data_IF_435460861081
#
_entry.id   IF_435460861081
#
_cell.length_a   1.000
_cell.length_b   1.000
_cell.length_c   1.000
_cell.angle_alpha   90.00
_cell.angle_beta   90.00
_cell.angle_gamma   90.00
#
_symmetry.space_group_name_H-M   'P 1'
#
loop_
_entity.id
_entity.type
_entity.pdbx_description
1 polymer ?
#
# COMPACT_ATOMS: atom_id res chain seq x y z
N UNK A 1 -0.62 8.07 12.38
CA UNK A 1 -0.19 6.72 10.98
C UNK A 1 -0.94 6.64 10.45
N UNK A 2 -1.09 5.51 9.22
CA UNK A 2 -1.99 4.94 8.75
C UNK A 2 -1.48 3.35 8.57
N UNK A 3 -1.33 2.84 9.21
CA UNK A 3 -0.68 1.48 9.56
C UNK A 3 -1.90 0.28 9.68
N UNK A 4 -3.21 0.45 10.23
CA UNK A 4 -4.00 -0.28 10.13
C UNK A 4 -4.71 -0.24 8.74
N UNK A 5 -5.12 1.18 8.03
CA UNK A 5 -5.38 1.39 6.98
C UNK A 5 -4.56 0.33 6.04
N UNK A 6 -3.61 0.46 6.04
CA UNK A 6 -2.83 -0.31 4.96
C UNK A 6 -2.76 -1.99 4.99
N UNK A 7 -3.35 -2.16 6.94
CA UNK A 7 -3.27 -3.68 7.12
C UNK A 7 -4.54 -4.58 6.54
N UNK A 8 -5.33 -3.00 6.63
CA UNK A 8 -6.88 -4.18 6.28
C UNK A 8 -7.30 -4.37 5.04
N UNK A 9 -7.44 -5.48 4.79
CA UNK A 9 -7.63 -6.39 3.87
C UNK A 9 -8.86 -6.00 2.33
N UNK A 10 -9.98 -5.30 3.36
CA UNK A 10 -11.27 -5.02 2.46
C UNK A 10 -11.09 -3.48 2.33
N UNK A 11 -10.30 -2.72 2.91
CA UNK A 11 -10.60 -1.60 3.02
C UNK A 11 -12.03 -0.96 4.28
N UNK A 12 -11.90 -1.55 4.89
CA UNK A 12 -13.12 -1.09 6.38
C UNK A 12 -12.59 -0.20 7.04
N UNK A 13 -11.67 0.59 7.25
CA UNK A 13 -10.76 1.37 7.73
C UNK A 13 -10.53 2.84 6.95
N UNK A 14 -11.52 4.13 7.46
CA UNK A 14 -11.11 5.25 6.84
C UNK A 14 -10.04 5.78 7.99
N UNK A 15 -9.55 7.01 7.39
CA UNK A 15 -8.86 8.05 8.12
C UNK A 15 -7.80 8.75 7.20
N UNK A 16 -6.95 9.53 7.79
CA UNK A 16 -5.97 10.17 7.20
C UNK A 16 -4.81 10.36 8.38
N UNK A 17 -3.80 10.49 8.14
CA UNK A 17 -2.50 10.96 8.65
C UNK A 17 -2.90 12.52 9.72
N UNK A 18 -2.74 11.99 11.36
CA UNK A 18 -2.53 12.63 12.07
C UNK A 18 -4.03 13.18 12.61
N UNK A 19 -4.99 12.21 11.86
CA UNK A 19 -6.43 12.48 11.81
C UNK A 19 -7.02 10.97 12.68
N UNK A 20 -8.02 10.94 13.57
CA UNK A 20 -8.46 9.36 13.63
C UNK A 20 -9.42 8.57 12.67
N UNK A 21 -9.15 7.38 12.97
CA UNK A 21 -9.36 6.69 12.17
C UNK A 21 -10.55 5.77 12.60
N UNK A 22 -11.45 5.20 11.36
CA UNK A 22 -12.70 4.94 12.20
C UNK A 22 -12.62 3.46 11.14
N UNK A 23 -13.41 2.70 11.94
CA UNK A 23 -13.56 1.68 11.40
C UNK A 23 -15.15 1.55 10.70
N UNK A 24 -15.34 0.95 9.39
CA UNK A 24 -17.08 0.93 8.93
C UNK A 24 -17.35 -0.63 9.26
N UNK A 25 -17.88 -0.61 10.43
CA UNK A 25 -18.56 -2.38 11.31
C UNK A 25 -19.10 -2.89 9.97
N UNK A 26 -19.85 -2.39 9.30
CA UNK A 26 -20.80 -3.18 8.00
C UNK A 26 -19.27 -3.80 7.51
N UNK A 27 -18.31 -3.44 7.28
CA UNK A 27 -17.27 -3.54 6.40
C UNK A 27 -16.12 -4.54 6.69
N UNK A 28 -15.88 -4.45 8.01
CA UNK A 28 -15.17 -5.31 8.61
C UNK A 28 -15.35 -6.86 8.74
N UNK A 29 -13.91 -7.51 8.34
CA UNK A 29 -14.83 -9.25 8.36
C UNK A 29 -13.89 -10.06 9.56
N UNK A 30 -13.23 -9.00 10.47
CA UNK A 30 -12.99 -9.61 11.62
C UNK A 30 -11.48 -10.03 11.60
N UNK A 31 -10.98 -9.72 10.90
CA UNK A 31 -9.58 -10.73 10.36
C UNK A 31 -8.52 -9.91 11.14
N UNK A 32 -8.74 -9.52 12.24
CA UNK A 32 -7.58 -8.69 12.90
C UNK A 32 -6.23 -8.10 12.81
N UNK A 33 -6.46 -8.41 11.35
CA UNK A 33 -5.02 -7.91 10.39
C UNK A 33 -4.04 -6.28 10.82
N UNK A 34 -5.39 -5.62 11.39
CA UNK A 34 -5.15 -3.83 11.91
C UNK A 34 -4.40 -3.94 13.52
N UNK A 35 -5.05 -4.92 14.22
CA UNK A 35 -4.13 -5.15 15.88
C UNK A 35 -2.85 -4.95 15.59
N UNK A 36 -1.75 -6.07 15.41
CA UNK A 36 -0.86 -6.06 15.20
C UNK A 36 -0.44 -5.00 14.91
N UNK A 37 -0.89 -4.45 13.62
CA UNK A 37 -0.44 -3.08 12.64
C UNK A 37 -0.33 -1.98 13.57
N UNK A 38 -1.02 -1.56 14.83
CA UNK A 38 -1.15 -0.52 15.31
C UNK A 38 -0.38 -0.43 16.35
N UNK A 39 0.58 1.01 16.21
CA UNK A 39 2.08 0.63 17.09
C UNK A 39 1.53 1.33 18.49
N UNK A 40 0.39 1.72 18.84
CA UNK A 40 -0.34 2.33 19.86
C UNK A 40 -1.49 1.44 20.76
N UNK A 41 -1.70 0.70 19.80
CA UNK A 41 -2.64 -0.50 20.53
C UNK A 41 -3.73 0.02 21.09
N UNK A 42 -4.78 0.72 19.97
CA UNK A 42 -5.86 1.26 20.13
C UNK A 42 -7.05 0.69 19.37
N UNK A 43 -6.84 -0.87 18.79
CA UNK A 43 -7.65 -1.22 18.45
C UNK A 43 -7.93 -2.59 19.17
N UNK A 44 -9.33 -2.81 19.25
CA UNK A 44 -10.06 -3.54 20.25
C UNK A 44 -10.89 -4.46 19.34
N UNK A 45 -11.20 -5.59 19.51
CA UNK A 45 -12.73 -6.92 18.71
C UNK A 45 -13.31 -6.07 19.89
N UNK A 46 -14.72 -6.44 19.86
CA UNK A 46 -15.83 -6.48 20.32
C UNK A 46 -16.59 -7.24 19.83
N UNK A 47 -17.53 -8.19 20.64
CA UNK A 47 -18.81 -9.06 19.69
C UNK A 47 -19.79 -7.95 18.94
N UNK A 48 -19.70 -8.67 17.35
CA UNK A 48 -21.20 -7.51 17.04
C UNK A 48 -22.72 -8.38 17.45
N UNK A 49 -22.53 -9.22 17.63
CA UNK A 49 -24.29 -9.72 18.58
C UNK A 49 -23.47 -10.08 20.35
N UNK A 50 -24.40 -9.91 20.57
CA UNK A 50 -24.55 -9.29 21.82
C UNK A 50 -25.42 -10.88 22.47
N UNK A 51 -26.60 -11.43 21.67
CA UNK A 51 -27.09 -12.91 22.05
C UNK A 51 -26.76 -14.50 21.59
N UNK A 52 -26.69 -15.18 22.69
CA UNK A 52 -26.25 -15.89 22.53
C UNK A 52 -27.47 -17.22 22.33
N UNK A 53 -27.58 -18.35 21.08
CA UNK A 53 -26.38 -19.17 20.92
C UNK A 53 -25.82 -17.88 19.79
N UNK A 54 -24.26 -17.73 19.44
CA UNK A 54 -23.76 -16.95 18.04
C UNK A 54 -23.50 -18.07 17.43
N UNK A 55 -23.75 -18.03 16.23
CA UNK A 55 -23.45 -18.33 14.83
C UNK A 55 -21.86 -18.47 14.39
N UNK A 56 -21.20 -20.14 14.07
CA UNK A 56 -19.68 -19.83 14.54
C UNK A 56 -19.47 -20.64 13.22
N UNK A 57 -18.15 -20.60 12.65
CA UNK A 57 -17.63 -20.75 11.30
C UNK A 57 -18.60 -20.25 9.97
N UNK A 58 -18.49 -21.06 9.43
CA UNK A 58 -19.15 -21.08 8.19
C UNK A 58 -20.90 -19.76 8.09
N UNK A 59 -21.30 -20.39 9.54
CA UNK A 59 -22.80 -20.28 9.55
C UNK A 59 -23.17 -18.29 10.01
N UNK A 60 -21.77 -18.03 10.47
CA UNK A 60 -21.60 -17.20 11.45
C UNK A 60 -21.41 -16.10 9.80
N UNK A 61 -21.20 -16.05 8.86
CA UNK A 61 -21.37 -15.13 7.64
C UNK A 61 -21.52 -15.69 6.48
N UNK A 62 -22.71 -14.67 6.47
CA UNK A 62 -23.99 -15.08 4.82
C UNK A 62 -22.72 -14.79 3.73
N UNK A 63 -23.30 -15.38 2.77
CA UNK A 63 -22.77 -15.84 1.47
C UNK A 63 -22.84 -14.43 0.95
N UNK A 64 -23.56 -13.61 0.98
CA UNK A 64 -23.54 -11.81 0.45
C UNK A 64 -22.47 -11.44 0.92
N UNK A 65 -22.46 -11.50 2.30
CA UNK A 65 -20.94 -10.46 2.99
C UNK A 65 -20.01 -11.15 2.40
N UNK A 66 -19.57 -12.46 2.35
CA UNK A 66 -18.15 -13.11 1.88
C UNK A 66 -17.69 -12.84 0.55
N UNK A 67 -19.03 -12.49 -0.26
CA UNK A 67 -18.90 -12.41 -1.69
C UNK A 67 -18.38 -10.60 -1.93
N UNK A 68 -19.15 -9.74 -0.85
CA UNK A 68 -18.76 -8.57 -1.52
C UNK A 68 -17.07 -8.32 -0.39
N UNK A 69 -16.84 -9.02 0.53
CA UNK A 69 -15.61 -8.62 0.63
C UNK A 69 -14.84 -9.36 -0.19
N UNK A 70 -14.48 -10.62 -0.50
CA UNK A 70 -13.86 -10.60 -1.79
C UNK A 70 -13.75 -10.17 -3.10
N UNK A 71 -14.82 -9.41 -3.56
CA UNK A 71 -15.18 -8.21 -4.62
C UNK A 71 -14.22 -6.98 -3.61
N UNK A 72 -14.07 -6.36 -2.69
CA UNK A 72 -13.40 -5.43 -2.02
C UNK A 72 -11.97 -5.92 -1.93
N UNK A 73 -11.59 -6.57 -1.14
CA UNK A 73 -10.41 -7.56 -1.69
C UNK A 73 -9.32 -7.28 -3.14
N UNK A 74 -10.50 -7.87 -4.37
CA UNK A 74 -10.08 -7.62 -5.11
C UNK A 74 -9.71 -6.43 -6.29
N UNK A 75 -10.87 -5.37 -5.31
CA UNK A 75 -11.04 -3.89 -5.93
C UNK A 75 -9.24 -2.94 -5.12
N UNK A 76 -9.09 -3.48 -4.13
CA UNK A 76 -8.06 -3.22 -3.57
C UNK A 76 -6.84 -3.65 -4.39
N UNK A 77 -6.86 -4.60 -4.25
CA UNK A 77 -5.47 -5.35 -5.29
C UNK A 77 -5.47 -4.52 -6.20
N UNK A 78 -6.15 -4.51 -6.95
CA UNK A 78 -6.15 -3.80 -8.40
C UNK A 78 -5.66 -1.97 -8.59
N UNK A 79 -6.02 -1.45 -7.10
CA UNK A 79 -6.18 0.24 -6.71
C UNK A 79 -4.32 -0.07 -6.18
N UNK A 80 -4.11 -0.87 -5.60
CA UNK A 80 -2.95 -0.88 -4.94
C UNK A 80 -1.67 -1.05 -6.59
N UNK A 81 -1.80 -1.73 -7.47
CA UNK A 81 -0.89 -2.42 -8.32
C UNK A 81 -0.63 -1.16 -9.31
N UNK A 82 -2.11 -0.20 -9.30
CA UNK A 82 -1.79 1.08 -9.82
C UNK A 82 -1.25 1.88 -9.06
N UNK A 83 -1.23 2.35 -8.00
CA UNK A 83 -1.12 3.28 -7.55
C UNK A 83 0.99 2.66 -7.40
N UNK A 84 0.74 1.63 -7.40
CA UNK A 84 2.62 1.19 -7.46
C UNK A 84 3.16 1.58 -8.62
N UNK A 85 2.41 1.21 -10.16
CA UNK A 85 2.42 1.65 -11.27
C UNK A 85 2.98 3.18 -11.71
N UNK A 86 2.06 3.91 -11.39
CA UNK A 86 2.19 5.12 -11.27
C UNK A 86 2.98 5.82 -10.48
N UNK A 87 3.58 5.59 -9.10
CA UNK A 87 4.83 5.39 -8.11
C UNK A 87 5.76 5.29 -8.96
N UNK A 88 6.13 4.45 -9.42
CA UNK A 88 7.52 3.47 -10.09
C UNK A 88 7.73 4.22 -11.22
N UNK A 89 6.64 5.06 -12.21
CA UNK A 89 6.66 5.34 -13.66
C UNK A 89 7.23 6.90 -13.18
N UNK A 90 6.67 7.43 -11.88
CA UNK A 90 7.25 9.16 -11.19
C UNK A 90 8.48 9.37 -11.42
N UNK A 91 9.04 7.88 -10.53
CA UNK A 91 10.36 7.49 -10.02
C UNK A 91 11.29 7.65 -10.92
N UNK A 92 10.97 6.80 -12.24
CA UNK A 92 11.60 6.84 -13.53
C UNK A 92 11.72 7.67 -14.50
N UNK A 93 10.37 8.95 -14.24
CA UNK A 93 10.56 10.39 -15.34
C UNK A 93 11.64 10.76 -14.39
N UNK A 94 11.47 11.29 -12.86
CA UNK A 94 12.37 12.05 -11.88
C UNK A 94 13.80 11.52 -12.29
N UNK A 95 14.26 10.27 -12.50
CA UNK A 95 15.72 9.66 -12.73
C UNK A 95 15.94 10.29 -14.07
N UNK A 96 15.08 9.90 -14.91
CA UNK A 96 15.41 10.68 -16.47
C UNK A 96 15.91 11.71 -16.55
N UNK A 97 14.86 12.40 -15.91
CA UNK A 97 15.14 14.26 -15.74
C UNK A 97 16.43 14.46 -15.25
N UNK A 98 16.73 13.72 -14.12
CA UNK A 98 17.94 13.92 -13.69
C UNK A 98 19.62 13.62 -14.48
N UNK A 99 19.31 12.44 -15.39
CA UNK A 99 20.16 12.10 -16.21
C UNK A 99 20.29 13.20 -17.50
N UNK A 100 19.49 13.50 -17.58
CA UNK A 100 19.31 14.32 -18.96
C UNK A 100 19.77 15.87 -18.76
N UNK A 101 19.62 16.32 -17.47
CA UNK A 101 20.23 17.58 -16.91
C UNK A 101 20.85 17.31 -15.46
N UNK A 102 21.96 16.14 -15.94
CA UNK A 102 22.81 15.87 -14.67
C UNK A 102 24.17 16.98 -14.61
N UNK A 103 24.45 17.10 -15.85
CA UNK A 103 25.83 18.50 -15.43
C UNK A 103 25.26 19.70 -15.39
N UNK A 104 24.01 20.06 -15.05
CA UNK A 104 23.25 21.34 -14.49
C UNK A 104 22.98 21.59 -13.31
N UNK A 105 22.42 20.21 -12.87
CA UNK A 105 22.03 19.69 -11.29
C UNK A 105 23.63 19.40 -10.89
N UNK A 106 24.37 19.55 -10.87
CA UNK A 106 25.43 19.34 -9.77
C UNK A 106 26.67 20.20 -10.45
N UNK A 107 26.95 20.68 -9.14
CA UNK A 107 28.29 21.22 -9.00
C UNK A 107 29.29 20.89 -9.75
N UNK A 108 29.83 19.36 -9.77
CA UNK A 108 31.19 19.68 -10.29
C UNK A 108 30.79 19.44 -11.87
N UNK A 109 32.68 20.08 -12.04
CA UNK A 109 32.91 20.29 -13.64
C UNK A 109 33.41 19.40 -13.93
N UNK A 110 33.96 18.21 -12.92
CA UNK A 110 34.92 17.25 -13.34
C UNK A 110 33.93 16.20 -14.42
N UNK A 111 34.63 15.77 -16.07
CA UNK A 111 33.85 14.71 -16.23
C UNK A 111 33.85 13.25 -16.16
N UNK A 112 34.75 12.91 -15.31
CA UNK A 112 35.04 11.69 -14.28
C UNK A 112 34.08 11.20 -13.23
N UNK A 113 33.82 12.20 -12.37
CA UNK A 113 32.89 12.18 -11.44
C UNK A 113 31.50 12.61 -12.14
N UNK A 114 31.24 13.13 -13.35
CA UNK A 114 29.86 13.11 -14.11
C UNK A 114 29.64 11.99 -14.66
N UNK A 115 30.82 11.01 -15.63
CA UNK A 115 30.13 9.76 -15.75
C UNK A 115 30.25 8.65 -14.56
N UNK A 116 30.83 9.04 -13.47
CA UNK A 116 30.64 8.07 -12.25
C UNK A 116 28.76 7.95 -12.20
N UNK A 117 28.65 9.25 -11.88
CA UNK A 117 27.39 9.46 -11.24
C UNK A 117 26.27 9.60 -12.25
N UNK A 118 26.45 9.36 -13.37
CA UNK A 118 25.01 8.60 -14.61
C UNK A 118 25.38 7.51 -14.29
N UNK A 119 26.46 6.58 -14.58
CA UNK A 119 26.74 5.34 -14.16
C UNK A 119 25.24 4.47 -13.59
N UNK A 120 26.03 4.97 -11.98
CA UNK A 120 25.27 4.99 -10.67
C UNK A 120 23.39 5.37 -11.60
N UNK A 121 23.14 5.99 -11.58
CA UNK A 121 21.61 6.65 -11.91
C UNK A 121 21.14 5.53 -13.56
N UNK A 122 21.72 5.60 -14.46
CA UNK A 122 21.46 4.89 -15.32
C UNK A 122 21.39 3.29 -14.64
N UNK A 123 22.18 2.23 -13.86
CA UNK A 123 22.31 1.32 -13.26
C UNK A 123 21.26 1.20 -12.34
N UNK A 124 20.38 2.03 -11.75
CA UNK A 124 19.10 2.42 -11.11
C UNK A 124 18.20 2.08 -12.18
N UNK A 125 18.27 2.59 -12.81
CA UNK A 125 16.99 2.93 -13.61
C UNK A 125 16.86 1.27 -14.71
N UNK A 126 17.89 0.86 -14.82
CA UNK A 126 18.27 -0.51 -15.48
C UNK A 126 17.55 -2.10 -14.78
N UNK A 127 17.90 -1.72 -13.29
CA UNK A 127 17.47 -2.76 -12.46
C UNK A 127 15.86 -2.38 -12.16
N UNK A 128 15.43 -0.74 -12.19
CA UNK A 128 14.18 -0.62 -11.88
C UNK A 128 13.02 -1.19 -13.06
N UNK A 129 13.75 -1.10 -14.40
CA UNK A 129 12.84 -1.71 -15.48
C UNK A 129 12.65 -3.15 -15.52
N UNK A 130 14.13 -3.88 -15.03
CA UNK A 130 13.96 -5.58 -15.09
C UNK A 130 12.99 -5.96 -13.75
N UNK A 131 12.61 -5.47 -13.14
CA UNK A 131 11.96 -5.61 -11.53
C UNK A 131 10.37 -5.33 -12.29
N UNK A 132 10.02 -4.56 -13.33
CA UNK A 132 8.68 -4.54 -14.14
C UNK A 132 8.56 -5.42 -15.00
N UNK A 133 9.56 -6.30 -15.69
CA UNK A 133 9.83 -7.34 -16.81
C UNK A 133 9.23 -8.60 -16.29
N UNK A 134 9.84 -8.98 -14.57
CA UNK A 134 9.88 -10.09 -14.33
C UNK A 134 8.57 -10.27 -12.93
N UNK A 135 7.88 -9.80 -12.98
CA UNK A 135 6.48 -9.63 -12.29
C UNK A 135 5.23 -9.92 -13.02
#
# INVERSE_FOLDING_TARGET
CTLCIKACPVDSIVGAPKQMHTVIEDLCTGCELCIPACPVDCISLVPVHAQEPRPTGWAAWPQAEADQARTRYAERQTRQQRLQAEHDARLAAKAQHKLAHLAELTKTTDEDELARKRAVVEAALARARARRQGG
#
